data_IF_689321255451
#
_entry.id   IF_689321255451
#
_cell.length_a   1.000
_cell.length_b   1.000
_cell.length_c   1.000
_cell.angle_alpha   90.00
_cell.angle_beta   90.00
_cell.angle_gamma   90.00
#
_symmetry.space_group_name_H-M   'P 1'
#
loop_
_entity.id
_entity.type
_entity.pdbx_description
1 polymer ?
#
# COMPACT_ATOMS: atom_id res chain seq x y z
N UNK A 1 3.79 10.89 -8.26
CA UNK A 1 4.60 11.71 -7.30
C UNK A 1 5.44 12.83 -7.95
N UNK A 2 6.65 12.26 -7.97
CA UNK A 2 7.91 12.99 -8.15
C UNK A 2 7.68 13.29 -9.79
N UNK A 3 7.21 13.34 -10.67
CA UNK A 3 7.40 13.17 -12.33
C UNK A 3 6.95 15.15 -12.16
N UNK A 4 7.82 16.20 -12.96
CA UNK A 4 7.20 17.41 -13.50
C UNK A 4 5.75 17.68 -13.57
N UNK A 5 5.35 16.83 -14.82
CA UNK A 5 3.75 16.61 -15.01
C UNK A 5 3.18 16.58 -13.75
N UNK A 6 3.05 16.30 -12.53
CA UNK A 6 2.12 15.78 -11.66
C UNK A 6 2.08 16.97 -10.74
N UNK A 7 3.07 18.25 -11.16
CA UNK A 7 2.82 19.34 -10.29
C UNK A 7 1.05 19.91 -10.00
N UNK A 8 1.18 20.07 -9.10
CA UNK A 8 -0.31 20.75 -8.63
C UNK A 8 -1.86 19.46 -8.57
N UNK A 9 -0.89 17.93 -8.94
CA UNK A 9 -2.22 17.46 -8.84
C UNK A 9 -2.05 15.86 -7.70
N UNK A 10 -0.29 15.81 -7.57
CA UNK A 10 0.21 14.95 -6.67
C UNK A 10 1.58 15.54 -6.31
N UNK A 11 2.33 16.14 -7.39
CA UNK A 11 3.75 16.53 -6.39
C UNK A 11 3.61 17.72 -6.01
N UNK A 12 3.22 17.64 -4.56
CA UNK A 12 3.01 19.04 -4.13
C UNK A 12 4.04 19.65 -3.47
N UNK A 13 4.90 19.56 -3.86
CA UNK A 13 6.96 20.28 -3.81
C UNK A 13 6.72 20.96 -4.72
N UNK A 14 6.75 21.36 -5.95
CA UNK A 14 6.61 21.35 -7.08
C UNK A 14 8.12 20.87 -7.69
N UNK A 15 8.49 19.90 -7.54
CA UNK A 15 9.72 19.03 -7.95
C UNK A 15 9.87 19.05 -9.32
N UNK A 16 10.78 19.18 -9.49
CA UNK A 16 11.15 19.55 -11.82
C UNK A 16 12.44 19.16 -11.80
N UNK A 17 12.48 17.76 -11.74
CA UNK A 17 14.29 17.32 -12.91
C UNK A 17 13.82 16.32 -13.90
N UNK A 18 14.47 17.07 -14.81
CA UNK A 18 14.11 16.39 -16.53
C UNK A 18 15.28 15.03 -16.32
N UNK A 19 16.03 14.97 -15.41
CA UNK A 19 17.11 13.67 -15.48
C UNK A 19 15.75 12.34 -14.76
N UNK A 20 15.40 12.70 -13.75
CA UNK A 20 14.62 11.83 -13.27
C UNK A 20 12.87 11.44 -13.90
N UNK A 21 12.54 13.26 -14.98
CA UNK A 21 11.53 12.69 -15.72
C UNK A 21 11.79 11.23 -16.38
N UNK A 22 13.08 11.60 -17.00
CA UNK A 22 13.36 10.90 -18.31
C UNK A 22 13.41 9.26 -17.92
N UNK A 23 13.82 9.02 -16.43
CA UNK A 23 14.11 7.63 -15.62
C UNK A 23 12.86 7.00 -15.74
N UNK A 24 11.84 8.16 -15.09
CA UNK A 24 10.36 7.15 -14.73
C UNK A 24 9.87 7.09 -16.08
N UNK A 25 9.75 7.55 -16.85
CA UNK A 25 9.49 7.67 -18.17
C UNK A 25 9.57 6.03 -18.77
N UNK A 26 11.56 6.04 -18.56
CA UNK A 26 12.08 5.03 -19.19
C UNK A 26 10.94 3.43 -18.42
N UNK A 27 10.86 4.10 -16.84
CA UNK A 27 10.38 3.02 -15.74
C UNK A 27 9.39 2.30 -15.93
N UNK A 28 8.35 3.54 -16.85
CA UNK A 28 7.22 2.70 -16.80
C UNK A 28 6.98 2.34 -18.57
N UNK A 29 7.76 2.48 -19.82
CA UNK A 29 8.00 1.93 -20.52
C UNK A 29 8.31 0.50 -20.62
N UNK A 30 9.42 0.25 -20.06
CA UNK A 30 9.81 -1.20 -19.76
C UNK A 30 9.04 -1.95 -18.96
N UNK A 31 8.40 -2.74 -19.34
CA UNK A 31 7.30 -4.03 -19.25
C UNK A 31 7.76 -5.21 -19.54
N UNK A 32 8.93 -5.74 -19.49
CA UNK A 32 9.29 -7.41 -20.09
C UNK A 32 10.40 -7.71 -18.86
N UNK A 33 11.10 -6.69 -17.71
CA UNK A 33 12.29 -6.98 -17.09
C UNK A 33 11.41 -6.29 -16.02
N UNK A 34 11.18 -6.74 -15.20
CA UNK A 34 10.81 -6.37 -13.58
C UNK A 34 12.46 -5.87 -13.08
N UNK A 35 13.66 -6.43 -13.34
CA UNK A 35 14.83 -6.26 -12.76
C UNK A 35 15.21 -4.76 -13.17
N UNK A 36 14.97 -4.70 -14.68
CA UNK A 36 15.44 -3.81 -14.99
C UNK A 36 14.41 -2.34 -14.76
N UNK A 37 13.16 -2.82 -14.77
CA UNK A 37 12.23 -1.62 -14.36
C UNK A 37 12.79 -1.40 -12.88
N UNK A 38 12.86 -2.28 -12.20
CA UNK A 38 13.67 -1.98 -10.43
C UNK A 38 14.90 -1.00 -10.54
N UNK A 39 15.60 -1.30 -11.24
CA UNK A 39 17.18 -0.32 -11.74
C UNK A 39 16.89 0.85 -11.94
N UNK A 40 15.87 0.85 -12.70
CA UNK A 40 15.45 2.47 -13.19
C UNK A 40 14.96 3.30 -12.16
N UNK A 41 13.95 2.39 -11.28
CA UNK A 41 13.26 3.13 -9.87
C UNK A 41 14.27 3.74 -9.23
N UNK A 42 15.20 2.15 -8.93
CA UNK A 42 16.25 2.74 -7.78
C UNK A 42 17.39 4.19 -8.11
N UNK A 43 17.02 4.17 -9.30
CA UNK A 43 18.23 5.17 -9.91
C UNK A 43 17.41 6.57 -9.71
N UNK A 44 16.00 6.47 -10.37
CA UNK A 44 15.43 7.64 -9.55
C UNK A 44 15.08 8.34 -8.24
N UNK A 45 14.81 7.25 -7.14
CA UNK A 45 14.74 6.81 -6.14
C UNK A 45 16.01 7.73 -5.37
N UNK A 46 17.44 7.10 -5.63
CA UNK A 46 18.78 8.16 -5.08
C UNK A 46 19.03 9.23 -5.54
N UNK A 47 18.28 9.84 -6.58
CA UNK A 47 18.65 11.08 -7.21
C UNK A 47 17.81 12.01 -6.51
N UNK A 48 15.85 11.76 -6.24
CA UNK A 48 15.30 12.01 -5.66
C UNK A 48 15.60 12.34 -3.99
N UNK A 49 16.63 11.24 -3.66
CA UNK A 49 16.43 11.60 -1.83
C UNK A 49 17.77 12.66 -1.96
N UNK A 50 18.71 12.70 -2.78
CA UNK A 50 19.94 13.66 -2.84
C UNK A 50 19.15 15.13 -3.02
N UNK A 51 18.24 14.99 -4.14
CA UNK A 51 17.68 16.93 -4.55
C UNK A 51 16.88 17.12 -2.56
N UNK A 52 16.96 15.82 -1.64
CA UNK A 52 16.07 16.53 -1.00
C UNK A 52 14.44 17.37 -1.14
N UNK A 53 13.68 16.97 -2.10
CA UNK A 53 12.45 18.08 -1.87
C UNK A 53 11.09 17.44 -1.26
N UNK A 54 11.44 16.70 0.15
CA UNK A 54 10.80 16.60 1.38
C UNK A 54 11.61 16.29 2.26
N UNK A 55 11.48 16.13 3.08
CA UNK A 55 11.73 15.18 4.37
C UNK A 55 11.02 13.88 4.43
N UNK A 56 11.85 12.70 4.94
CA UNK A 56 11.44 11.28 4.82
C UNK A 56 11.40 11.41 6.40
N UNK A 57 10.30 11.05 7.30
CA UNK A 57 10.31 11.50 8.75
C UNK A 57 10.14 9.84 9.11
N UNK A 58 9.14 8.93 8.37
CA UNK A 58 8.62 7.46 9.26
C UNK A 58 8.07 6.89 7.82
N UNK A 59 8.37 5.07 8.11
CA UNK A 59 7.15 4.43 7.56
C UNK A 59 6.05 4.26 8.14
N UNK A 60 4.80 3.61 8.03
CA UNK A 60 3.43 3.50 8.40
C UNK A 60 3.27 1.89 8.71
N UNK A 61 3.05 1.50 9.83
CA UNK A 61 2.61 0.06 10.35
C UNK A 61 1.11 0.68 10.09
N UNK A 62 0.43 -0.12 9.10
CA UNK A 62 -0.89 -0.63 9.72
C UNK A 62 -1.60 -1.21 10.84
N UNK A 63 -2.23 -1.53 11.61
CA UNK A 63 -2.63 -2.28 12.18
C UNK A 63 -4.61 -1.93 12.09
N UNK A 64 -5.03 -3.11 12.22
CA UNK A 64 -6.49 -3.45 12.29
C UNK A 64 -7.16 -4.36 13.01
N UNK A 65 -8.21 -4.21 13.91
CA UNK A 65 -8.98 -4.83 14.96
C UNK A 65 -10.13 -5.22 14.20
N UNK A 66 -10.26 -6.66 14.40
CA UNK A 66 -11.42 -7.35 14.33
C UNK A 66 -12.83 -7.81 15.43
N UNK A 67 -13.68 -7.61 15.67
CA UNK A 67 -14.48 -7.75 16.53
C UNK A 67 -14.96 -9.35 16.45
N UNK A 68 -15.24 -9.76 17.67
CA UNK A 68 -15.47 -11.54 17.43
C UNK A 68 -16.72 -11.71 16.94
N UNK A 69 -17.34 -11.00 16.21
CA UNK A 69 -18.57 -11.30 15.14
C UNK A 69 -17.73 -11.10 13.76
N UNK A 70 -16.54 -10.96 13.38
CA UNK A 70 -16.53 -10.83 12.14
C UNK A 70 -15.59 -11.79 11.84
N UNK A 71 -15.39 -12.51 10.53
CA UNK A 71 -15.16 -13.62 9.78
C UNK A 71 -14.49 -13.10 8.64
N UNK A 72 -13.46 -13.53 8.28
CA UNK A 72 -12.32 -13.43 6.65
C UNK A 72 -12.13 -11.90 6.24
N UNK A 73 -12.04 -11.02 7.32
CA UNK A 73 -11.54 -9.99 7.77
C UNK A 73 -9.87 -9.88 7.26
N UNK A 74 -9.24 -9.18 5.98
CA UNK A 74 -8.64 -9.91 5.10
C UNK A 74 -8.27 -8.35 4.52
N UNK A 75 -6.94 -7.50 4.99
CA UNK A 75 -6.37 -6.51 4.15
C UNK A 75 -5.15 -6.43 3.41
N UNK A 76 -5.08 -6.19 2.36
CA UNK A 76 -3.88 -6.46 1.49
C UNK A 76 -2.87 -5.51 1.83
N UNK A 77 -1.94 -5.14 1.32
CA UNK A 77 -0.64 -4.51 1.18
C UNK A 77 -0.84 -2.93 1.13
N UNK A 78 -1.64 -2.81 0.57
CA UNK A 78 -2.31 -1.29 0.33
C UNK A 78 -3.29 -0.46 1.28
N UNK A 79 -3.58 -1.80 2.23
CA UNK A 79 -4.64 -1.31 3.20
C UNK A 79 -5.87 -1.26 2.62
N UNK A 80 -6.14 -2.67 1.81
CA UNK A 80 -7.52 -2.11 0.77
C UNK A 80 -7.96 -3.81 1.70
N UNK A 81 -9.52 -3.88 2.17
CA UNK A 81 -10.10 -5.08 2.67
C UNK A 81 -10.63 -5.73 1.48
N UNK A 82 -10.88 -7.30 1.66
CA UNK A 82 -11.67 -7.90 0.49
C UNK A 82 -13.39 -7.64 1.19
N UNK A 83 -13.82 -7.00 0.54
CA UNK A 83 -15.50 -7.10 0.91
C UNK A 83 -16.13 -8.23 0.41
N UNK A 84 -15.54 -9.03 -0.67
CA UNK A 84 -16.57 -10.22 -0.89
C UNK A 84 -16.27 -11.20 0.52
N UNK A 85 -14.99 -11.13 0.60
CA UNK A 85 -14.71 -12.25 1.95
C UNK A 85 -15.18 -11.98 3.35
N UNK A 86 -15.35 -10.75 3.41
CA UNK A 86 -15.73 -10.01 5.20
C UNK A 86 -17.34 -10.57 5.12
N UNK A 87 -17.43 -11.06 6.33
CA UNK A 87 -18.11 -11.80 6.78
C UNK A 87 -19.01 -11.10 8.59
N UNK A 88 -20.08 -10.70 8.35
CA UNK A 88 -20.24 -10.13 9.60
C UNK A 88 -22.00 -11.58 10.41
N UNK A 89 -20.93 -11.69 11.52
CA UNK A 89 -22.00 -12.92 12.11
C UNK A 89 -23.10 -12.31 12.97
N UNK A 90 -24.42 -12.42 12.73
CA UNK A 90 -25.24 -12.11 13.73
C UNK A 90 -25.00 -12.38 14.71
N UNK A 91 -25.17 -11.56 15.76
CA UNK A 91 -24.78 -11.68 17.44
C UNK A 91 -25.95 -12.72 18.01
N UNK A 92 -25.03 -13.49 18.41
CA UNK A 92 -26.05 -15.16 19.30
C UNK A 92 -27.01 -13.84 20.52
N UNK A 93 -28.15 -14.28 20.21
CA UNK A 93 -28.92 -13.86 20.76
C UNK A 93 -28.87 -13.87 22.82
N UNK A 94 -27.52 -14.78 22.94
CA UNK A 94 -27.86 -15.47 24.44
C UNK A 94 -26.27 -15.66 24.72
N UNK A 95 -25.88 -14.84 25.81
CA UNK A 95 -24.59 -15.30 26.24
C UNK A 95 -24.97 -16.15 26.84
N UNK A 96 -24.30 -17.41 26.32
CA UNK A 96 -23.57 -18.96 26.72
C UNK A 96 -23.39 -19.65 25.64
N UNK A 97 -22.06 -20.35 25.72
CA UNK A 97 -21.29 -20.93 24.36
C UNK A 97 -20.25 -21.52 24.90
N UNK A 98 -20.16 -22.47 26.05
CA UNK A 98 -18.75 -22.87 26.43
C UNK A 98 -18.97 -24.08 25.72
N UNK A 99 -18.12 -24.33 24.89
CA UNK A 99 -18.40 -25.83 24.10
C UNK A 99 -18.45 -27.03 25.46
N UNK A 100 -19.39 -28.03 24.69
CA UNK A 100 -19.61 -29.05 25.50
C UNK A 100 -18.64 -29.88 24.85
N UNK A 101 -17.85 -31.03 25.20
CA UNK A 101 -17.60 -32.25 24.54
C UNK A 101 -18.70 -33.07 23.87
N UNK A 102 -18.73 -33.67 23.02
CA UNK A 102 -19.22 -34.65 22.65
C UNK A 102 -18.78 -35.66 21.72
N UNK A 103 -18.13 -36.37 22.10
CA UNK A 103 -17.39 -37.68 21.64
C UNK A 103 -18.38 -38.55 21.36
N UNK A 104 -17.84 -38.99 20.20
CA UNK A 104 -18.30 -40.54 19.77
C UNK A 104 -17.88 -40.67 18.67
#
# INVERSE_FOLDING_TARGET
MFHSSKVGISNYSAYNNPQVDKILDAARAETKSNEERLKLLQRAEEIIVDDAPMLWLFQKKAAALSGENVRHLEMDGLGMVDWFKAELLKPSANGEGSPSEEQV
#
